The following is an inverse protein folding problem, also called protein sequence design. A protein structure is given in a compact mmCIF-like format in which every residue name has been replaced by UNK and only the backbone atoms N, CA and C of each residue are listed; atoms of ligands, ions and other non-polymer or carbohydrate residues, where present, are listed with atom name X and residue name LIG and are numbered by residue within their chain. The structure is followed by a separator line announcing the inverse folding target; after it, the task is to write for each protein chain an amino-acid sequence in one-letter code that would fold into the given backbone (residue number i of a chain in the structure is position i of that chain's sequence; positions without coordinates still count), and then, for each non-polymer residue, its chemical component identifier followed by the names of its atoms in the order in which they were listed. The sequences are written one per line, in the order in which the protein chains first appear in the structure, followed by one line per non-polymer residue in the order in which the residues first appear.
data_IF_075417148984
#
_entry.id   IF_075417148984
#
_cell.length_a   1.000
_cell.length_b   1.000
_cell.length_c   1.000
_cell.angle_alpha   90.00
_cell.angle_beta   90.00
_cell.angle_gamma   90.00
#
_symmetry.space_group_name_H-M   'P 1'
#
loop_
_entity.id
_entity.type
_entity.pdbx_description
1 polymer ?
#
# COMPACT_ATOMS: atom_id res chain seq x y z
N UNK A 1 -27.14 -10.22 -9.39
CA UNK A 1 -26.68 -9.11 -10.41
C UNK A 1 -25.49 -9.32 -9.92
N UNK A 2 -24.22 -9.43 -11.46
CA UNK A 2 -22.80 -9.34 -10.66
C UNK A 2 -22.41 -7.82 -10.93
N UNK A 3 -21.76 -7.17 -9.67
CA UNK A 3 -21.01 -5.48 -9.78
C UNK A 3 -19.98 -6.13 -10.88
N UNK A 4 -19.85 -5.74 -11.81
CA UNK A 4 -19.00 -5.30 -12.72
C UNK A 4 -17.58 -4.71 -11.52
N UNK A 5 -16.77 -5.57 -10.66
CA UNK A 5 -16.09 -5.23 -10.27
C UNK A 5 -14.77 -4.26 -11.30
N UNK A 6 -14.45 -3.21 -11.46
CA UNK A 6 -13.36 -2.75 -12.54
C UNK A 6 -12.29 -3.38 -12.13
N UNK A 7 -11.87 -4.05 -13.82
CA UNK A 7 -10.53 -4.88 -13.54
C UNK A 7 -9.56 -4.00 -13.47
N UNK A 8 -8.99 -3.11 -11.66
CA UNK A 8 -7.78 -2.19 -11.49
C UNK A 8 -6.84 -2.50 -12.99
N UNK A 9 -6.41 -3.16 -13.54
CA UNK A 9 -5.89 -2.99 -15.05
C UNK A 9 -6.18 -2.43 -15.65
N UNK A 10 -7.50 -1.98 -15.76
CA UNK A 10 -8.08 -1.79 -17.38
C UNK A 10 -8.11 0.23 -16.68
N UNK A 11 -8.72 0.04 -15.56
CA UNK A 11 -8.40 1.26 -14.76
C UNK A 11 -7.49 2.02 -14.97
N UNK A 12 -6.40 1.77 -14.60
CA UNK A 12 -4.52 1.79 -14.64
C UNK A 12 -4.29 2.06 -15.79
N UNK A 13 -4.82 1.91 -16.88
CA UNK A 13 -4.53 1.76 -18.62
C UNK A 13 -5.26 2.60 -19.12
N UNK A 14 -6.09 3.30 -18.59
CA UNK A 14 -6.95 3.73 -19.30
C UNK A 14 -6.48 5.63 -19.92
N UNK A 15 -6.59 5.63 -21.48
CA UNK A 15 -6.11 6.04 -21.94
C UNK A 15 -6.67 7.90 -21.87
N UNK A 16 -7.34 8.18 -20.93
CA UNK A 16 -8.33 8.93 -20.45
C UNK A 16 -7.85 9.92 -19.84
N UNK A 17 -7.60 11.59 -19.74
CA UNK A 17 -7.17 12.30 -18.83
C UNK A 17 -7.55 12.63 -17.50
N UNK A 18 -8.59 11.86 -17.00
CA UNK A 18 -9.58 11.69 -15.80
C UNK A 18 -8.64 11.45 -15.00
N UNK A 19 -8.83 12.02 -13.92
CA UNK A 19 -8.03 11.84 -12.72
C UNK A 19 -8.64 11.28 -11.79
N UNK A 20 -7.78 10.33 -10.99
CA UNK A 20 -7.38 9.31 -10.45
C UNK A 20 -6.95 9.36 -9.28
N UNK A 21 -8.21 8.65 -7.52
CA UNK A 21 -7.41 8.41 -6.50
C UNK A 21 -7.97 7.02 -6.00
N UNK A 22 -6.63 6.92 -5.35
CA UNK A 22 -6.81 5.90 -4.39
C UNK A 22 -6.28 5.67 -2.71
N UNK A 23 -7.09 5.26 -1.56
CA UNK A 23 -5.78 5.31 -0.43
C UNK A 23 -5.98 4.01 0.27
N UNK A 24 -5.17 3.74 1.08
CA UNK A 24 -4.71 2.69 2.07
C UNK A 24 -5.50 2.96 3.45
N UNK A 25 -6.04 2.05 3.89
CA UNK A 25 -6.82 1.78 5.54
C UNK A 25 -6.08 1.15 6.06
N UNK A 26 -5.42 0.53 7.40
CA UNK A 26 -4.73 0.59 8.49
C UNK A 26 -6.46 0.14 9.33
N UNK A 27 -6.27 -1.52 9.48
CA UNK A 27 -7.61 -2.69 10.29
C UNK A 27 -6.89 -1.81 11.81
N UNK A 28 -8.36 -1.93 12.25
CA UNK A 28 -8.21 -1.48 13.48
C UNK A 28 -7.36 -2.36 14.84
N UNK A 29 -7.11 -2.01 15.40
CA UNK A 29 -6.37 -2.59 16.60
C UNK A 29 -7.24 -3.59 17.40
N UNK A 30 -7.53 -5.01 17.59
CA UNK A 30 -8.42 -5.97 18.51
C UNK A 30 -9.10 -5.71 19.58
N UNK A 31 -10.33 -5.56 19.81
CA UNK A 31 -10.83 -4.43 20.59
C UNK A 31 -11.86 -3.82 20.42
N UNK A 32 -11.15 -3.05 19.13
CA UNK A 32 -12.21 -1.40 19.09
C UNK A 32 -13.25 -1.39 18.01
N UNK A 33 -13.61 -2.59 17.34
CA UNK A 33 -14.72 -2.98 16.20
C UNK A 33 -13.84 -2.26 14.78
N UNK A 34 -15.03 -1.81 14.21
CA UNK A 34 -14.94 -1.39 12.80
C UNK A 34 -15.69 0.15 12.86
N UNK A 35 -15.98 0.75 13.52
CA UNK A 35 -16.91 2.10 13.27
C UNK A 35 -15.68 3.13 13.24
N UNK A 36 -14.55 2.99 13.70
CA UNK A 36 -13.61 3.88 13.40
C UNK A 36 -13.37 3.83 11.83
N UNK A 37 -12.81 2.73 11.35
CA UNK A 37 -12.56 2.02 10.03
C UNK A 37 -12.75 2.58 9.00
N UNK A 38 -14.50 2.40 9.26
CA UNK A 38 -15.92 3.05 8.81
C UNK A 38 -16.12 4.54 8.44
N UNK A 39 -15.99 5.01 9.27
CA UNK A 39 -16.29 6.55 9.54
C UNK A 39 -14.81 7.18 8.76
N UNK A 40 -13.31 6.87 8.78
CA UNK A 40 -12.39 7.30 8.19
C UNK A 40 -13.19 6.66 6.37
N UNK A 41 -12.96 5.53 6.13
CA UNK A 41 -13.51 5.48 4.75
C UNK A 41 -14.79 6.31 4.37
N UNK A 42 -16.21 6.63 5.01
CA UNK A 42 -16.98 7.70 4.42
C UNK A 42 -16.59 8.84 4.82
N UNK A 43 -15.49 9.39 5.21
CA UNK A 43 -15.00 10.78 4.77
C UNK A 43 -14.69 10.42 3.31
N UNK A 44 -14.14 9.87 3.03
CA UNK A 44 -12.64 9.86 1.81
C UNK A 44 -13.09 9.01 0.13
N UNK A 45 -14.98 8.80 0.51
CA UNK A 45 -15.89 8.02 -0.52
C UNK A 45 -16.69 8.72 -1.41
N UNK A 46 -16.79 10.23 -0.88
CA UNK A 46 -17.14 11.44 -1.33
C UNK A 46 -16.50 11.74 -2.31
N UNK A 47 -15.00 11.54 -2.32
CA UNK A 47 -14.28 11.78 -3.95
C UNK A 47 -14.52 10.89 -4.59
N UNK A 48 -15.10 9.81 -4.43
CA UNK A 48 -14.78 8.62 -5.58
C UNK A 48 -13.81 7.66 -5.96
N UNK A 49 -12.86 7.47 -5.14
CA UNK A 49 -11.90 6.47 -5.30
C UNK A 49 -11.72 5.29 -5.77
N UNK A 50 -10.77 5.15 -6.36
CA UNK A 50 -10.82 4.25 -7.59
C UNK A 50 -10.92 2.67 -7.05
N UNK A 51 -10.15 2.78 -6.05
CA UNK A 51 -10.11 1.62 -5.08
C UNK A 51 -9.23 1.92 -3.82
N UNK A 52 -9.37 0.73 -2.72
CA UNK A 52 -8.88 0.74 -1.30
C UNK A 52 -7.80 -0.23 -1.33
N UNK A 53 -6.65 0.21 -0.57
CA UNK A 53 -5.61 -0.95 -0.14
C UNK A 53 -6.08 -1.01 1.27
N UNK A 54 -5.99 -2.38 1.70
CA UNK A 54 -5.74 -2.44 3.08
C UNK A 54 -4.62 -2.97 3.59
N UNK A 55 -3.53 -2.76 4.51
CA UNK A 55 -2.89 -2.91 4.65
C UNK A 55 -2.56 -4.29 6.04
N UNK A 56 -1.74 -4.97 5.49
CA UNK A 56 -1.48 -6.08 6.94
C UNK A 56 0.14 -5.69 7.49
N UNK A 57 -0.41 -6.33 8.50
CA UNK A 57 0.63 -6.39 9.68
C UNK A 57 0.94 -7.61 10.43
N UNK A 58 2.46 -8.14 10.26
CA UNK A 58 2.50 -9.73 11.05
C UNK A 58 2.23 -9.52 12.37
N UNK A 59 1.79 -10.59 12.69
CA UNK A 59 2.09 -10.97 14.32
C UNK A 59 3.50 -10.37 15.10
N UNK A 60 2.99 -9.73 15.98
CA UNK A 60 3.91 -9.34 17.19
C UNK A 60 4.66 -10.53 18.00
N UNK A 61 5.51 -10.44 18.46
CA UNK A 61 5.94 -11.44 19.52
C UNK A 61 6.38 -10.29 20.69
N UNK A 62 5.91 -11.50 22.18
CA UNK A 62 5.42 -10.87 23.21
C UNK A 62 6.57 -12.15 23.86
N UNK A 63 7.14 -11.73 25.10
CA UNK A 63 8.05 -12.49 25.96
C UNK A 63 7.41 -12.33 27.28
N UNK A 64 6.74 -13.29 27.73
CA UNK A 64 6.19 -13.84 29.09
C UNK A 64 7.54 -14.32 30.14
N UNK A 65 7.35 -14.03 31.25
CA UNK A 65 8.27 -14.65 32.26
C UNK A 65 8.00 -15.92 32.97
N UNK A 66 7.87 -16.62 32.50
CA UNK A 66 7.75 -18.37 33.37
C UNK A 66 7.72 -18.22 34.91
N UNK A 67 7.03 -18.99 35.45
CA UNK A 67 7.36 -18.93 37.11
C UNK A 67 8.79 -20.41 37.26
N UNK A 68 9.35 -20.69 36.45
CA UNK A 68 10.50 -21.31 36.08
C UNK A 68 11.84 -20.23 35.48
N UNK A 69 11.57 -18.95 35.50
CA UNK A 69 12.10 -17.81 35.19
C UNK A 69 12.86 -17.74 33.82
N UNK A 70 12.53 -18.52 32.93
CA UNK A 70 12.23 -19.07 31.35
C UNK A 70 12.03 -18.06 30.75
N UNK A 71 11.81 -17.18 29.89
CA UNK A 71 11.18 -16.31 28.93
C UNK A 71 10.11 -17.16 27.47
N UNK A 72 8.96 -16.99 27.75
CA UNK A 72 8.19 -17.86 26.69
C UNK A 72 7.72 -17.11 25.55
N UNK A 73 8.10 -16.94 24.02
CA UNK A 73 7.87 -16.72 23.08
C UNK A 73 6.45 -16.59 23.06
N UNK A 74 5.67 -16.08 22.86
CA UNK A 74 3.92 -15.96 22.37
C UNK A 74 3.92 -14.56 21.24
N UNK A 75 2.90 -15.55 19.73
CA UNK A 75 2.87 -14.78 18.81
C UNK A 75 1.39 -13.82 19.08
N UNK A 76 1.58 -12.92 18.98
CA UNK A 76 0.17 -11.71 19.33
C UNK A 76 -0.52 -11.49 17.88
N UNK A 77 -1.34 -11.45 17.75
CA UNK A 77 -2.24 -10.79 16.06
C UNK A 77 -2.71 -9.74 17.11
N UNK A 78 -2.27 -8.64 16.84
CA UNK A 78 -2.89 -7.01 17.23
C UNK A 78 -4.24 -6.66 16.11
N UNK A 79 -4.58 -7.16 14.82
CA UNK A 79 -5.37 -6.56 14.11
C UNK A 79 -6.07 -7.80 13.58
N UNK A 80 -7.35 -7.36 12.77
CA UNK A 80 -7.65 -8.71 11.98
C UNK A 80 -6.77 -8.63 10.60
N UNK A 81 -7.63 -9.86 10.27
CA UNK A 81 -6.79 -10.32 9.04
C UNK A 81 -7.29 -9.43 7.88
N UNK A 82 -6.62 -9.09 6.75
CA UNK A 82 -7.03 -8.37 5.58
C UNK A 82 -8.23 -9.01 4.82
N UNK A 83 -8.48 -10.28 4.88
CA UNK A 83 -9.91 -11.10 4.11
C UNK A 83 -10.50 -10.49 4.44
N UNK A 84 -10.87 -10.21 5.98
CA UNK A 84 -12.25 -10.27 6.40
C UNK A 84 -12.58 -8.76 6.45
N UNK A 85 -11.73 -7.65 6.56
CA UNK A 85 -11.98 -6.10 6.38
C UNK A 85 -11.98 -6.04 4.73
N UNK A 86 -11.42 -6.56 4.31
CA UNK A 86 -11.69 -6.51 2.40
C UNK A 86 -13.30 -7.03 2.09
N UNK A 87 -13.20 -8.00 2.42
CA UNK A 87 -15.07 -8.89 2.21
C UNK A 87 -15.86 -7.50 3.00
N UNK A 88 -15.51 -7.44 4.46
CA UNK A 88 -16.72 -6.23 4.79
C UNK A 88 -16.63 -4.59 3.98
N UNK A 89 -15.60 -4.26 3.17
CA UNK A 89 -15.52 -2.90 2.73
C UNK A 89 -16.14 -3.17 1.29
N UNK A 90 -15.82 -3.83 0.59
CA UNK A 90 -16.03 -4.44 -0.64
C UNK A 90 -17.63 -4.82 -0.42
N UNK A 91 -18.31 -5.23 0.28
CA UNK A 91 -19.75 -5.64 0.59
C UNK A 91 -20.57 -4.20 0.69
N UNK A 92 -19.43 -3.43 2.35
CA UNK A 92 -20.82 -1.89 2.25
C UNK A 92 -21.08 -0.95 1.35
N UNK A 93 -19.64 -1.26 0.69
CA UNK A 93 -19.58 0.37 -0.52
C UNK A 93 -19.06 -0.37 -2.15
N UNK A 94 -19.10 -1.53 -2.34
CA UNK A 94 -19.32 -1.84 -3.43
C UNK A 94 -17.86 -0.48 -3.72
N UNK A 95 -16.75 -0.41 -3.80
CA UNK A 95 -15.68 -0.03 -3.96
C UNK A 95 -14.77 -1.28 -4.09
N UNK A 96 -14.01 -1.56 -4.92
CA UNK A 96 -12.72 -2.16 -5.62
C UNK A 96 -11.59 -2.35 -4.32
N UNK A 97 -11.55 -3.08 -4.06
CA UNK A 97 -10.27 -3.52 -3.04
C UNK A 97 -9.03 -4.25 -3.05
N UNK A 98 -8.04 -3.80 -2.51
CA UNK A 98 -6.90 -4.52 -2.63
C UNK A 98 -5.88 -4.78 -1.36
N UNK A 99 -6.40 -6.51 -0.86
CA UNK A 99 -5.45 -6.65 0.46
C UNK A 99 -4.43 -6.84 0.62
N UNK A 100 -3.52 -6.82 1.06
CA UNK A 100 -1.72 -6.49 1.27
C UNK A 100 -1.28 -8.06 1.73
N UNK A 101 -1.12 -8.99 0.87
CA UNK A 101 -0.28 -10.26 0.92
C UNK A 101 1.00 -10.35 1.18
N UNK A 102 1.83 -10.53 2.39
CA UNK A 102 2.50 -10.39 2.81
C UNK A 102 3.67 -11.66 3.14
N UNK A 103 4.93 -11.19 2.79
CA UNK A 103 6.09 -12.44 3.44
C UNK A 103 5.77 -12.53 4.97
N UNK A 104 6.50 -11.47 5.26
CA UNK A 104 6.67 -11.39 7.01
C UNK A 104 5.61 -12.03 7.60
N UNK A 105 5.56 -12.87 8.59
CA UNK A 105 5.14 -13.35 9.54
C UNK A 105 4.17 -14.76 9.06
N UNK A 106 3.92 -15.05 7.92
CA UNK A 106 3.06 -16.03 7.36
C UNK A 106 4.15 -17.22 6.62
N UNK A 107 3.73 -18.64 6.47
CA UNK A 107 4.19 -19.81 5.82
C UNK A 107 3.16 -19.60 5.03
N UNK A 108 4.00 -20.36 3.48
CA UNK A 108 3.40 -20.93 2.19
C UNK A 108 1.86 -21.16 2.74
N UNK A 109 1.75 -22.10 3.49
CA UNK A 109 0.49 -22.42 3.54
C UNK A 109 -0.54 -21.14 4.23
N UNK A 110 -0.16 -20.72 5.16
CA UNK A 110 -1.02 -19.27 5.38
C UNK A 110 -1.58 -18.48 4.31
N UNK A 111 -0.59 -18.68 3.33
CA UNK A 111 -0.46 -17.54 2.03
C UNK A 111 -1.95 -17.86 1.01
N UNK A 112 -1.84 -19.91 1.16
CA UNK A 112 -2.57 -20.48 0.03
C UNK A 112 -4.06 -20.02 0.70
N UNK A 113 -4.36 -20.33 1.90
CA UNK A 113 -5.64 -20.51 2.34
C UNK A 113 -6.60 -19.09 2.49
N UNK A 114 -5.22 -17.69 2.62
CA UNK A 114 -5.65 -16.51 2.07
C UNK A 114 -5.85 -16.22 0.88
N UNK A 115 -4.98 -16.57 0.16
CA UNK A 115 -5.93 -16.72 -1.93
C UNK A 115 -7.42 -17.75 -2.11
N UNK A 116 -7.34 -19.13 -1.35
CA UNK A 116 -8.45 -19.54 -1.37
C UNK A 116 -9.90 -18.71 -0.77
N UNK A 117 -9.76 -17.83 0.50
CA UNK A 117 -10.36 -17.26 1.23
C UNK A 117 -10.72 -16.15 -0.20
N UNK A 118 -9.84 -15.03 -0.66
CA UNK A 118 -10.03 -14.16 -1.13
C UNK A 118 -10.80 -14.52 -2.76
N UNK A 119 -10.48 -15.52 -2.93
CA UNK A 119 -10.76 -16.21 -4.44
C UNK A 119 -12.31 -16.38 -4.18
N UNK A 120 -12.52 -17.12 -3.13
CA UNK A 120 -14.00 -17.36 -2.60
C UNK A 120 -14.65 -16.33 -2.65
N UNK A 121 -14.22 -14.72 -2.17
CA UNK A 121 -14.88 -13.74 -1.64
C UNK A 121 -15.18 -13.18 -3.04
N UNK A 122 -14.72 -13.85 -4.17
CA UNK A 122 -14.20 -12.45 -5.71
C UNK A 122 -13.70 -11.44 -5.19
N UNK A 123 -12.74 -11.46 -4.97
CA UNK A 123 -11.71 -10.67 -4.10
C UNK A 123 -10.55 -10.67 -5.63
N UNK A 124 -10.24 -10.42 -6.28
CA UNK A 124 -9.24 -10.63 -7.33
C UNK A 124 -7.75 -9.64 -7.43
N UNK A 125 -7.89 -8.68 -6.58
CA UNK A 125 -6.75 -7.53 -6.68
C UNK A 125 -6.25 -7.73 -5.59
N UNK A 126 -4.94 -7.58 -5.57
CA UNK A 126 -4.21 -8.17 -4.48
C UNK A 126 -2.93 -6.91 -4.31
N UNK A 127 -2.04 -6.56 -3.16
CA UNK A 127 -0.35 -6.31 -3.80
C UNK A 127 0.29 -6.83 -3.23
N UNK A 128 1.14 -7.68 -3.07
CA UNK A 128 2.15 -8.75 -2.85
C UNK A 128 3.66 -7.99 -2.53
N UNK A 129 3.88 -7.87 -1.16
CA UNK A 129 4.78 -7.50 -0.43
C UNK A 129 5.58 -8.24 0.19
N UNK A 130 6.81 -7.80 0.79
CA UNK A 130 7.68 -8.94 1.13
C UNK A 130 7.09 -8.57 2.92
N UNK A 131 6.71 -7.35 3.54
CA UNK A 131 6.52 -6.84 4.46
C UNK A 131 7.66 -6.61 5.39
N UNK A 132 7.80 -5.94 6.45
CA UNK A 132 8.74 -5.11 7.49
C UNK A 132 8.97 -6.28 8.16
N UNK A 133 10.31 -5.82 8.50
CA UNK A 133 11.13 -6.85 9.37
C UNK A 133 10.29 -6.51 10.71
N UNK A 134 10.56 -7.82 11.85
CA UNK A 134 10.20 -7.41 13.26
C UNK A 134 10.87 -6.30 13.68
N UNK A 135 9.76 -5.55 15.05
CA UNK A 135 10.42 -4.58 15.17
C UNK A 135 12.21 -4.76 15.89
N UNK A 136 11.96 -6.14 16.84
CA UNK A 136 12.94 -5.98 17.49
C UNK A 136 14.68 -6.37 16.33
N UNK A 137 14.53 -7.23 14.96
CA UNK A 137 15.11 -8.02 14.20
C UNK A 137 15.79 -6.26 13.54
N UNK A 138 17.28 -6.75 13.38
CA UNK A 138 18.11 -6.11 12.51
C UNK A 138 18.08 -6.33 11.15
N UNK A 139 17.54 -7.10 10.97
CA UNK A 139 17.56 -7.49 9.19
C UNK A 139 15.78 -8.41 9.15
N UNK A 140 15.47 -8.33 7.81
CA UNK A 140 14.10 -9.16 7.43
C UNK A 140 14.52 -11.01 7.49
N UNK A 141 13.66 -11.92 8.64
CA UNK A 141 13.94 -13.05 8.99
C UNK A 141 12.56 -13.52 8.27
N UNK A 142 12.70 -14.45 7.32
CA UNK A 142 11.07 -15.19 6.80
C UNK A 142 11.21 -15.81 7.86
N UNK A 143 9.60 -16.20 8.19
CA UNK A 143 8.90 -17.21 9.01
C UNK A 143 9.42 -18.67 8.18
N UNK A 144 9.68 -19.99 8.82
CA UNK A 144 9.88 -21.27 8.81
C UNK A 144 8.64 -21.58 7.57
N UNK A 145 9.14 -22.53 6.44
CA UNK A 145 8.34 -22.58 5.81
C UNK A 145 7.12 -21.25 5.34
N UNK A 146 8.13 -20.10 5.47
CA UNK A 146 7.99 -18.90 4.54
C UNK A 146 8.32 -18.45 3.08
N UNK A 147 8.29 -17.26 2.48
CA UNK A 147 8.60 -16.49 1.56
C UNK A 147 9.96 -15.50 2.45
N UNK A 148 11.43 -15.51 1.99
CA UNK A 148 11.88 -14.66 1.93
C UNK A 148 12.24 -13.47 0.82
N UNK A 149 11.59 -13.48 -0.31
CA UNK A 149 11.37 -12.31 -1.33
C UNK A 149 9.91 -12.40 -1.82
N UNK A 150 9.55 -10.95 -2.04
CA UNK A 150 8.27 -10.95 -2.52
C UNK A 150 8.19 -11.28 -4.26
N UNK A 151 9.47 -11.57 -4.62
CA UNK A 151 9.62 -12.85 -6.13
C UNK A 151 8.87 -14.10 -5.66
N UNK A 152 9.32 -14.58 -5.17
CA UNK A 152 9.07 -15.80 -4.37
C UNK A 152 7.41 -16.14 -4.23
N UNK A 153 7.00 -15.01 -3.33
CA UNK A 153 5.57 -14.73 -3.12
C UNK A 153 4.37 -15.08 -4.84
N UNK A 154 5.06 -14.04 -5.40
CA UNK A 154 4.73 -14.23 -6.61
C UNK A 154 4.41 -15.33 -7.47
N UNK A 155 6.01 -15.95 -7.18
CA UNK A 155 5.70 -17.17 -7.88
C UNK A 155 4.39 -18.14 -7.18
N UNK A 156 4.72 -17.96 -6.27
CA UNK A 156 2.98 -19.00 -5.39
C UNK A 156 2.03 -18.26 -6.14
N UNK A 157 1.69 -17.07 -5.83
CA UNK A 157 0.66 -16.85 -6.62
C UNK A 157 -0.15 -16.97 -8.00
N UNK A 158 0.96 -16.90 -8.59
CA UNK A 158 1.41 -17.50 -10.17
C UNK A 158 0.81 -19.00 -10.20
N UNK A 159 1.88 -19.74 -9.51
CA UNK A 159 1.15 -21.05 -9.71
C UNK A 159 -0.63 -21.72 -8.92
N UNK A 160 -0.93 -20.48 -7.93
CA UNK A 160 -2.14 -20.20 -8.21
C UNK A 160 -3.09 -20.41 -9.19
N UNK A 161 -2.35 -19.27 -9.82
CA UNK A 161 -3.55 -18.66 -10.60
C UNK A 161 -3.22 -19.55 -12.07
N UNK A 162 -2.43 -20.46 -11.82
CA UNK A 162 -2.57 -21.64 -12.92
C UNK A 162 -3.33 -22.98 -12.58
N UNK A 163 -3.92 -22.83 -10.99
CA UNK A 163 -4.69 -24.04 -10.24
C UNK A 163 -3.46 -24.76 -9.95
N UNK A 164 -2.26 -24.87 -9.39
CA UNK A 164 -1.52 -25.53 -8.75
C UNK A 164 -1.49 -25.05 -7.49
N UNK A 165 -1.73 -26.14 -6.26
CA UNK A 165 -1.73 -25.51 -4.60
C UNK A 165 -0.30 -26.12 -4.76
N UNK A 166 0.35 -25.54 -3.40
CA UNK A 166 1.66 -25.99 -3.25
C UNK A 166 1.98 -27.01 -2.71
N UNK A 167 1.41 -28.21 -2.87
CA UNK A 167 1.45 -29.78 -2.19
C UNK A 167 1.38 -30.28 -3.29
N UNK A 168 1.44 -29.45 -4.91
CA UNK A 168 1.60 -30.27 -6.37
C UNK A 168 -0.21 -30.47 -7.01
N UNK A 169 -0.94 -30.62 -5.85
CA UNK A 169 -2.10 -30.82 -6.64
C UNK A 169 -3.21 -29.66 -7.46
N UNK A 170 -3.98 -30.12 -7.63
CA UNK A 170 -4.45 -29.43 -8.99
C UNK A 170 -5.88 -28.98 -8.86
N UNK A 171 -6.49 -27.79 -9.45
CA UNK A 171 -7.98 -27.26 -9.24
C UNK A 171 -8.23 -28.25 -9.69
N UNK A 172 -10.03 -28.70 -9.60
CA UNK A 172 -10.85 -29.25 -10.52
C UNK A 172 -12.06 -27.97 -11.25
N UNK A 173 -11.68 -26.89 -10.41
CA UNK A 173 -12.78 -25.81 -11.48
C UNK A 173 -11.74 -24.44 -10.81
N UNK A 174 -10.87 -24.15 -11.70
CA UNK A 174 -9.85 -22.68 -11.52
C UNK A 174 -10.76 -21.50 -10.86
N UNK A 175 -10.58 -20.71 -10.24
CA UNK A 175 -11.19 -19.58 -9.78
C UNK A 175 -10.81 -18.25 -11.33
N UNK A 176 -11.32 -16.72 -10.86
CA UNK A 176 -10.22 -16.26 -11.88
C UNK A 176 -9.38 -15.83 -11.42
N UNK A 177 -8.26 -15.25 -12.06
CA UNK A 177 -6.90 -14.86 -11.61
C UNK A 177 -6.82 -13.90 -10.73
N UNK A 178 -5.85 -14.36 -9.82
CA UNK A 178 -5.72 -12.67 -9.16
C UNK A 178 -4.81 -11.64 -10.00
N UNK A 179 -4.82 -10.16 -10.43
CA UNK A 179 -3.95 -9.44 -10.52
C UNK A 179 -3.47 -8.71 -9.67
N UNK A 180 -2.14 -8.32 -9.88
CA UNK A 180 -1.25 -7.38 -8.42
C UNK A 180 -0.62 -6.99 -8.84
N UNK A 181 -0.39 -5.63 -7.57
CA UNK A 181 0.58 -4.73 -7.64
C UNK A 181 1.94 -4.88 -7.07
N UNK A 182 2.63 -4.57 -7.19
CA UNK A 182 3.75 -4.23 -6.02
C UNK A 182 4.53 -2.93 -5.57
N UNK A 183 5.30 -3.00 -4.37
CA UNK A 183 5.83 -1.60 -3.89
C UNK A 183 6.92 -1.37 -4.73
N UNK A 184 7.59 -0.10 -5.18
CA UNK A 184 8.73 0.85 -5.70
C UNK A 184 8.89 1.42 -4.49
N UNK A 185 10.57 2.16 -4.70
CA UNK A 185 10.53 3.23 -3.77
C UNK A 185 11.46 4.32 -4.87
N UNK A 186 10.96 5.36 -4.74
CA UNK A 186 11.42 6.58 -5.80
C UNK A 186 13.10 6.93 -5.15
N UNK A 187 13.34 6.87 -3.60
CA UNK A 187 14.60 6.43 -3.13
C UNK A 187 15.15 5.64 -2.74
N UNK A 188 15.20 4.46 -3.46
CA UNK A 188 15.67 3.13 -3.12
C UNK A 188 14.87 2.63 -1.84
N UNK A 189 14.68 1.09 -1.79
CA UNK A 189 14.51 0.42 -0.89
C UNK A 189 15.89 0.48 0.67
N UNK A 190 15.27 0.47 1.61
CA UNK A 190 16.52 0.82 2.28
C UNK A 190 17.61 -0.46 2.78
N UNK A 191 17.49 -1.67 1.87
CA UNK A 191 18.33 -3.18 1.80
C UNK A 191 18.77 -2.68 0.53
N UNK A 192 18.39 -2.26 -0.27
CA UNK A 192 19.15 -2.04 -1.46
C UNK A 192 20.60 -1.22 -1.63
N UNK A 193 21.72 -1.80 -2.16
CA UNK A 193 22.88 -1.23 -2.29
C UNK A 193 22.60 -0.06 -3.34
N UNK A 194 21.88 0.00 -3.92
CA UNK A 194 21.75 1.20 -4.83
C UNK A 194 20.27 1.58 -5.48
N UNK A 195 20.21 2.51 -6.39
CA UNK A 195 18.48 2.96 -6.57
C UNK A 195 18.72 1.91 -8.10
N UNK A 196 19.92 1.49 -8.78
CA UNK A 196 19.84 0.58 -10.08
C UNK A 196 19.60 -0.76 -9.61
N UNK A 197 19.98 -1.40 -8.68
CA UNK A 197 19.98 -2.89 -8.31
C UNK A 197 17.77 -2.51 -7.57
N UNK A 198 17.86 -1.76 -7.05
CA UNK A 198 16.32 -1.69 -7.07
C UNK A 198 15.33 -1.71 -7.50
N UNK A 199 15.43 -1.02 -9.32
CA UNK A 199 14.87 -0.96 -10.56
C UNK A 199 14.95 -2.50 -10.97
N UNK A 200 16.16 -2.90 -10.79
CA UNK A 200 16.15 -3.94 -11.39
C UNK A 200 14.75 -5.42 -10.57
N UNK A 201 15.37 -5.09 -9.63
CA UNK A 201 13.84 -6.13 -8.67
C UNK A 201 12.67 -5.68 -9.19
N UNK A 202 12.29 -4.39 -9.39
CA UNK A 202 11.12 -3.62 -9.59
C UNK A 202 10.76 -4.49 -11.45
N UNK A 203 12.01 -4.38 -12.17
CA UNK A 203 11.56 -5.18 -12.94
C UNK A 203 11.85 -6.53 -13.64
N UNK A 204 12.23 -7.44 -12.58
CA UNK A 204 12.32 -8.86 -12.07
C UNK A 204 10.52 -8.96 -11.92
N UNK A 205 10.23 -8.32 -10.92
CA UNK A 205 8.66 -8.33 -10.42
C UNK A 205 7.60 -7.96 -11.59
N UNK A 206 8.22 -6.88 -12.52
CA UNK A 206 7.09 -6.82 -13.79
C UNK A 206 6.98 -8.34 -14.75
N UNK A 207 8.36 -8.80 -14.62
CA UNK A 207 8.65 -10.06 -15.50
C UNK A 207 7.89 -10.86 -15.06
N UNK A 208 7.54 -11.22 -13.73
CA UNK A 208 6.95 -12.27 -13.29
C UNK A 208 5.46 -12.13 -13.23
N UNK A 209 5.14 -11.38 -13.66
CA UNK A 209 3.62 -10.84 -13.90
C UNK A 209 3.26 -9.72 -13.13
N UNK A 210 3.60 -8.49 -12.37
CA UNK A 210 3.00 -7.37 -11.90
C UNK A 210 2.43 -6.30 -12.73
N UNK A 211 1.34 -6.19 -12.57
CA UNK A 211 0.75 -5.17 -13.55
C UNK A 211 0.58 -3.79 -12.78
N UNK A 212 0.77 -3.37 -12.13
CA UNK A 212 1.31 -2.24 -11.85
C UNK A 212 2.28 -2.18 -10.36
N UNK A 213 2.74 -0.81 -10.07
CA UNK A 213 3.50 -0.81 -8.78
C UNK A 213 2.98 0.78 -8.14
N UNK A 214 3.39 0.35 -6.81
CA UNK A 214 2.58 1.77 -6.12
C UNK A 214 3.65 1.97 -5.42
N UNK A 215 4.23 3.71 -5.12
CA UNK A 215 5.63 3.52 -4.47
C UNK A 215 5.23 4.17 -3.23
N UNK A 216 6.41 4.03 -2.21
CA UNK A 216 6.75 4.15 -1.25
C UNK A 216 6.38 5.83 -0.84
N UNK A 217 5.95 6.39 0.01
CA UNK A 217 5.73 8.02 0.33
C UNK A 217 6.98 8.62 -0.18
N UNK A 218 7.14 9.88 -0.46
CA UNK A 218 8.13 10.59 -1.19
C UNK A 218 7.44 12.45 -1.26
N UNK A 219 8.27 12.88 -0.97
CA UNK A 219 7.77 14.59 -0.57
C UNK A 219 9.15 15.62 -1.81
N UNK A 220 9.83 14.94 -2.68
CA UNK A 220 10.39 15.82 -3.58
C UNK A 220 9.37 15.29 -5.26
N UNK A 221 9.10 15.40 -6.04
CA UNK A 221 8.49 14.88 -6.91
C UNK A 221 9.64 15.06 -8.20
N UNK A 222 10.69 15.47 -8.25
CA UNK A 222 12.13 15.60 -9.18
C UNK A 222 13.09 14.09 -8.93
N UNK A 223 12.64 13.85 -7.51
CA UNK A 223 13.34 12.15 -7.26
C UNK A 223 12.31 11.35 -7.92
N UNK A 224 10.86 11.31 -7.58
CA UNK A 224 9.62 10.58 -8.57
C UNK A 224 10.36 10.52 -10.33
N UNK A 225 10.17 11.30 -10.41
CA UNK A 225 9.94 11.90 -12.27
C UNK A 225 11.63 11.14 -12.74
N UNK A 226 12.80 11.50 -12.04
CA UNK A 226 13.93 10.51 -12.22
C UNK A 226 13.83 9.31 -11.91
N UNK A 227 13.15 8.65 -10.85
CA UNK A 227 13.02 7.37 -10.74
C UNK A 227 12.03 6.66 -11.88
N UNK A 228 11.19 7.25 -12.37
CA UNK A 228 10.24 6.44 -13.33
C UNK A 228 10.96 6.53 -14.46
N UNK A 229 11.80 7.73 -15.03
CA UNK A 229 12.26 7.68 -16.34
C UNK A 229 13.36 6.33 -16.30
N UNK A 230 14.08 6.63 -14.88
CA UNK A 230 15.55 5.26 -15.10
C UNK A 230 14.90 4.24 -15.05
N UNK A 231 13.23 3.57 -14.36
CA UNK A 231 12.41 2.91 -14.81
C UNK A 231 12.41 2.48 -16.02
N UNK A 232 11.56 3.53 -16.50
CA UNK A 232 11.16 3.40 -18.34
C UNK A 232 12.78 2.87 -19.27
N UNK A 233 13.84 3.39 -18.83
CA UNK A 233 15.06 2.64 -19.46
C UNK A 233 15.49 1.83 -19.36
N UNK A 234 14.67 1.04 -18.08
CA UNK A 234 15.38 -0.64 -17.92
C UNK A 234 13.81 -1.28 -18.29
N UNK A 235 13.04 -0.94 -18.84
CA UNK A 235 11.77 -1.52 -19.60
C UNK A 235 11.14 -1.61 -18.39
N UNK A 236 10.86 -1.00 -17.57
CA UNK A 236 9.57 -1.19 -16.50
C UNK A 236 8.46 -0.70 -17.78
N UNK A 237 7.41 -1.29 -17.37
CA UNK A 237 6.17 -0.34 -18.21
C UNK A 237 5.26 -0.66 -17.99
N UNK A 238 4.87 -1.43 -16.66
CA UNK A 238 3.71 -1.01 -16.04
C UNK A 238 3.53 0.22 -15.17
N UNK A 239 2.68 0.55 -15.25
CA UNK A 239 1.87 1.96 -14.23
C UNK A 239 2.75 1.60 -13.18
N UNK A 240 3.38 3.17 -12.49
CA UNK A 240 3.53 3.15 -11.25
C UNK A 240 2.71 4.82 -10.89
N UNK A 241 2.42 4.53 -9.61
CA UNK A 241 0.77 5.31 -8.99
C UNK A 241 1.75 6.04 -8.01
N UNK A 242 2.25 7.36 -7.71
CA UNK A 242 2.84 8.15 -7.05
C UNK A 242 2.21 7.72 -5.33
N UNK A 243 2.60 7.10 -4.32
CA UNK A 243 2.73 7.40 -3.43
C UNK A 243 2.67 8.53 -2.30
N UNK A 244 1.20 9.75 -2.09
CA UNK A 244 1.64 10.69 -1.02
C UNK A 244 1.15 10.78 0.45
N UNK A 245 2.08 10.83 1.20
CA UNK A 245 1.25 11.24 2.01
C UNK A 245 1.39 12.66 3.30
N UNK A 246 0.77 13.42 3.17
CA UNK A 246 0.72 15.36 3.65
C UNK A 246 1.24 14.89 4.87
N UNK A 247 2.41 15.49 5.20
CA UNK A 247 2.97 16.05 6.48
C UNK A 247 2.10 16.74 7.48
N UNK A 248 2.09 15.99 9.05
CA UNK A 248 0.94 15.91 9.65
C UNK A 248 1.47 16.78 11.30
N UNK A 249 2.77 16.44 11.56
CA UNK A 249 3.05 16.83 12.50
C UNK A 249 4.58 17.38 12.90
N UNK A 250 5.45 18.23 13.63
CA UNK A 250 6.29 18.36 13.79
C UNK A 250 7.38 17.29 13.68
N UNK A 251 7.16 16.02 14.50
CA UNK A 251 8.06 15.06 14.96
C UNK A 251 8.35 14.00 13.85
N UNK A 252 7.61 14.16 12.55
CA UNK A 252 7.81 13.60 11.28
C UNK A 252 9.16 13.97 10.88
N UNK A 253 9.65 15.35 10.88
CA UNK A 253 10.86 15.53 10.40
C UNK A 253 11.71 14.81 10.46
N UNK A 254 12.01 13.97 11.88
CA UNK A 254 12.97 13.22 12.20
C UNK A 254 12.45 11.17 12.37
N UNK A 255 11.02 11.27 12.45
CA UNK A 255 10.33 9.84 12.09
C UNK A 255 10.27 9.51 10.50
N UNK A 256 10.17 10.01 9.60
CA UNK A 256 9.59 9.73 8.49
C UNK A 256 10.84 9.24 7.55
N UNK A 257 12.47 10.44 7.70
CA UNK A 257 13.31 9.85 7.09
C UNK A 257 13.78 8.11 7.70
N UNK A 258 13.78 8.17 9.09
CA UNK A 258 14.33 7.49 9.86
C UNK A 258 13.47 5.83 9.07
N UNK A 259 12.04 5.84 9.38
CA UNK A 259 10.83 4.70 8.87
C UNK A 259 10.88 4.52 7.66
N UNK A 260 11.00 5.69 6.50
CA UNK A 260 10.64 5.30 5.42
C UNK A 260 11.75 5.50 4.46
N UNK A 261 12.32 5.65 4.95
CA UNK A 261 13.90 6.07 4.16
C UNK A 261 13.93 7.22 2.89
N UNK A 262 13.19 7.80 2.95
CA UNK A 262 12.83 9.61 2.51
C UNK A 262 12.81 10.60 2.97
N UNK A 263 13.26 11.56 1.79
CA UNK A 263 14.31 12.90 2.12
C UNK A 263 13.19 13.44 2.80
N UNK A 264 13.14 14.23 3.32
CA UNK A 264 12.28 15.90 3.63
C UNK A 264 12.98 16.80 2.63
N UNK A 265 12.19 17.53 1.26
CA UNK A 265 13.39 18.46 1.17
C UNK A 265 13.30 19.94 1.89
N UNK A 266 14.51 20.78 1.93
CA UNK A 266 14.76 21.80 2.70
C UNK A 266 13.87 22.70 2.36
N UNK A 267 13.32 22.93 1.73
CA UNK A 267 11.95 24.17 1.34
C UNK A 267 11.13 23.57 3.10
N UNK A 268 10.42 22.68 2.71
CA UNK A 268 9.30 21.81 3.73
C UNK A 268 10.09 21.35 5.16
N UNK A 269 11.22 21.02 5.00
CA UNK A 269 11.76 21.03 6.44
C UNK A 269 12.01 22.62 6.99
N UNK A 270 13.02 23.41 5.97
CA UNK A 270 12.70 25.02 6.61
C UNK A 270 11.32 25.39 7.19
N UNK A 271 10.43 25.59 6.33
CA UNK A 271 8.75 25.76 6.36
C UNK A 271 8.07 25.14 7.64
N UNK A 272 8.62 23.83 7.92
CA UNK A 272 8.23 23.23 9.40
C UNK A 272 8.89 23.99 10.28
N UNK A 273 10.01 23.70 10.48
CA UNK A 273 10.70 24.14 11.52
C UNK A 273 10.29 25.70 12.31
N UNK A 274 9.44 26.77 11.20
CA UNK A 274 9.39 27.51 11.53
C UNK A 274 7.24 27.40 12.35
N UNK A 275 7.08 26.64 12.00
CA UNK A 275 5.45 26.07 12.58
C UNK A 275 5.96 25.85 14.04
N UNK A 276 4.68 26.68 14.92
CA UNK A 276 5.00 26.10 16.58
C UNK A 276 3.93 25.42 17.25
N UNK A 277 3.22 24.55 16.17
CA UNK A 277 2.45 23.43 16.63
C UNK A 277 2.11 22.68 15.63
N UNK A 278 1.94 21.64 15.62
CA UNK A 278 1.55 20.26 15.17
C UNK A 278 0.17 20.81 14.14
N UNK A 279 -0.89 21.91 14.75
CA UNK A 279 -1.90 22.56 13.91
C UNK A 279 -1.59 22.85 12.81
N UNK A 280 -0.17 24.02 12.83
CA UNK A 280 0.42 24.84 11.46
C UNK A 280 0.89 23.63 10.62
N UNK A 281 1.94 22.92 11.12
CA UNK A 281 2.74 22.00 10.64
C UNK A 281 1.83 21.16 9.97
N UNK A 282 0.25 20.47 9.88
CA UNK A 282 -0.78 19.63 9.45
C UNK A 282 -1.18 20.25 8.32
N UNK A 283 -1.28 21.80 8.50
CA UNK A 283 -1.99 22.85 7.48
C UNK A 283 -0.59 23.12 6.19
N UNK A 284 0.90 23.40 7.04
CA UNK A 284 1.44 23.18 5.46
C UNK A 284 1.64 21.89 5.09
N UNK A 285 1.66 20.96 5.69
CA UNK A 285 1.73 19.61 4.72
C UNK A 285 0.65 18.78 4.20
N UNK A 286 -0.49 19.54 4.06
CA UNK A 286 -1.98 19.99 3.15
C UNK A 286 -1.50 20.49 2.18
N UNK A 287 -1.13 21.75 2.37
CA UNK A 287 -0.66 23.03 1.08
C UNK A 287 0.62 22.02 0.18
N UNK A 288 1.34 21.52 1.12
CA UNK A 288 2.60 20.38 0.01
C UNK A 288 1.97 19.41 -0.50
N UNK A 289 1.19 18.54 -0.04
CA UNK A 289 0.28 17.70 -0.39
C UNK A 289 -0.31 18.00 -1.79
N UNK A 290 -1.20 19.14 -1.58
CA UNK A 290 -1.82 19.53 -3.06
C UNK A 290 -1.03 20.31 -4.28
N UNK A 291 -0.26 20.76 -3.58
CA UNK A 291 1.08 21.44 -4.64
C UNK A 291 1.31 20.07 -5.24
N UNK A 292 2.42 19.15 -4.54
CA UNK A 292 2.43 17.94 -5.45
C UNK A 292 2.01 17.31 -5.62
N UNK A 293 0.40 16.95 -5.82
CA UNK A 293 -0.43 16.43 -6.48
C UNK A 293 -0.81 16.86 -7.81
N UNK A 294 -0.89 18.58 -7.54
CA UNK A 294 -1.16 19.61 -8.67
C UNK A 294 -0.10 19.03 -9.92
N UNK A 295 0.84 18.99 -9.67
CA UNK A 295 2.11 18.41 -10.48
C UNK A 295 2.29 17.65 -10.47
N UNK A 296 2.13 16.29 -9.73
CA UNK A 296 1.77 14.84 -10.85
C UNK A 296 0.50 14.65 -11.85
N UNK A 297 -0.21 15.69 -11.54
CA UNK A 297 -1.28 15.73 -12.29
C UNK A 297 -0.92 16.09 -13.75
N UNK A 298 -0.08 17.17 -13.66
CA UNK A 298 0.68 18.45 -14.86
C UNK A 298 0.78 17.56 -15.54
N UNK A 299 2.37 16.45 -14.92
CA UNK A 299 2.90 15.68 -15.79
C UNK A 299 2.04 14.27 -16.27
N UNK A 300 1.36 14.39 -16.16
CA UNK A 300 0.51 13.06 -16.56
C UNK A 300 0.06 11.42 -15.74
N UNK A 301 1.19 11.93 -14.67
CA UNK A 301 0.52 10.97 -13.41
C UNK A 301 -0.55 10.80 -13.06
N UNK A 302 -1.83 10.33 -13.74
CA UNK A 302 -3.35 10.45 -13.37
C UNK A 302 -4.04 10.13 -12.49
N UNK A 303 -3.00 9.13 -11.50
CA UNK A 303 -3.54 7.89 -10.68
C UNK A 303 -2.89 8.47 -9.23
N UNK A 304 -3.05 8.63 -8.36
CA UNK A 304 -2.15 8.84 -7.21
C UNK A 304 -2.79 8.62 -5.65
N UNK A 305 -2.33 7.87 -4.98
CA UNK A 305 -2.00 7.04 -3.94
C UNK A 305 -1.86 7.55 -2.53
N UNK A 306 -3.04 7.69 -1.59
CA UNK A 306 -2.61 8.39 -0.40
C UNK A 306 -2.78 7.78 0.62
N UNK A 307 -1.62 8.14 1.55
CA UNK A 307 -1.22 7.11 2.90
C UNK A 307 -2.32 7.95 3.95
N UNK A 308 -3.02 6.92 4.31
CA UNK A 308 -4.31 7.68 5.32
C UNK A 308 -3.88 7.38 6.68
N UNK A 309 -2.60 6.54 7.14
CA UNK A 309 -2.55 6.47 8.67
C UNK A 309 -2.25 7.57 9.64
N UNK A 310 -2.90 8.01 10.08
CA UNK A 310 -2.97 9.04 11.06
C UNK A 310 -3.19 10.53 10.29
N UNK A 311 -3.60 10.13 8.73
CA UNK A 311 -3.70 11.55 8.43
C UNK A 311 -4.93 11.41 7.34
N UNK A 312 -6.52 10.44 7.77
CA UNK A 312 -7.61 10.85 6.87
C UNK A 312 -7.83 12.04 7.10
N UNK A 313 -8.16 13.04 7.73
CA UNK A 313 -8.48 14.41 7.89
C UNK A 313 -7.44 15.09 7.24
N UNK A 314 -6.31 15.06 6.89
CA UNK A 314 -5.30 16.07 6.09
C UNK A 314 -5.73 15.32 4.39
N UNK A 315 -6.01 14.32 4.23
CA UNK A 315 -6.20 13.88 2.64
C UNK A 315 -7.62 14.26 2.47
N UNK A 316 -8.65 14.14 3.58
CA UNK A 316 -9.80 14.76 3.08
C UNK A 316 -9.86 15.95 2.58
N UNK A 317 -9.19 16.86 3.62
CA UNK A 317 -8.78 18.22 3.47
C UNK A 317 -8.22 18.49 1.87
N UNK A 318 -7.30 17.76 1.76
CA UNK A 318 -6.15 17.32 0.07
C UNK A 318 -7.52 17.16 -0.78
N UNK A 319 -8.03 16.41 -0.42
CA UNK A 319 -8.98 16.11 -1.68
C UNK A 319 -10.45 17.45 -1.84
N UNK A 320 -10.61 17.84 -0.95
CA UNK A 320 -11.29 18.99 -0.74
C UNK A 320 -10.86 20.46 -1.86
N UNK A 321 -9.56 20.92 -1.49
CA UNK A 321 -8.84 21.61 -2.29
C UNK A 321 -8.71 20.77 -3.82
N UNK A 322 -8.33 19.81 -4.37
CA UNK A 322 -8.40 19.04 -5.47
C UNK A 322 -9.51 19.23 -6.46
N UNK A 323 -10.38 19.25 -5.23
CA UNK A 323 -11.91 19.04 -5.81
C UNK A 323 -12.38 20.53 -6.52
N UNK A 324 -12.29 22.10 -5.36
CA UNK A 324 -12.50 22.93 -5.28
C UNK A 324 -11.56 23.97 -6.44
N UNK A 325 -10.36 23.16 -6.87
CA UNK A 325 -9.55 23.79 -8.39
C UNK A 325 -10.08 23.15 -9.23
N UNK A 326 -11.09 22.05 -9.48
CA UNK A 326 -11.69 21.46 -10.84
C UNK A 326 -10.74 20.08 -11.36
N UNK A 327 -9.94 19.89 -10.72
CA UNK A 327 -9.08 19.13 -10.90
C UNK A 327 -9.85 17.69 -10.38
N UNK A 328 -10.77 17.55 -9.73
CA UNK A 328 -11.23 15.96 -9.33
C UNK A 328 -12.63 16.10 -9.50
N UNK A 329 -13.57 15.37 -9.88
CA UNK A 329 -14.88 15.22 -9.75
C UNK A 329 -15.80 14.97 -7.91
N UNK A 330 -16.12 15.80 -7.58
CA UNK A 330 -17.08 15.32 -6.34
C UNK A 330 -18.36 14.58 -6.75
N UNK A 331 -18.35 13.33 -6.50
CA UNK A 331 -19.81 12.92 -6.48
C UNK A 331 -21.42 13.63 -5.92
N UNK A 332 -22.36 13.80 -7.22
CA UNK A 332 -22.82 14.52 -6.86
C UNK A 332 -23.92 13.58 -5.92
N UNK A 333 -24.42 14.23 -4.88
CA UNK A 333 -25.35 13.27 -4.10
C UNK A 333 -26.60 13.25 -4.34
#
# INVERSE_FOLDING_TARGET
MGNNITDIKQLLNDETDEKHFSFEVLPPLKGNGTASLFRNIDQLKEFNPSFINITTHHSEFVYHEREDGLLERQSIRRRPGTVAIAAAIQQRYGIPVIPHVICSGATKEDIEYELLDLQFLGIENLMLLRGDKAREDRFFTPTEGGHSHTTELIEQVNSFNEGIFIDGSTMKHPGRRFVYGVACYPEKHEEAPNLEQDLRYLKMKQDFGATFAVTQLFYDNEKFYNFVDQARKMGVTIPIIPGIKPFAKLSQLNVVPKTFHCDIPEELAGLALLCKSDEEARLLGIEWAVRQVKDLYAHGFNNVHFYTVSAVSSVHEVMKRLVETGLLQQNSK
#
